data_IF_783197758226
#
_entry.id   IF_783197758226
#
_cell.length_a   1.000
_cell.length_b   1.000
_cell.length_c   1.000
_cell.angle_alpha   90.00
_cell.angle_beta   90.00
_cell.angle_gamma   90.00
#
_symmetry.space_group_name_H-M   'P 1'
#
loop_
_entity.id
_entity.type
_entity.pdbx_description
1 polymer ?
#
# COMPACT_ATOMS: atom_id res chain seq x y z
N UNK A 1 7.34 20.48 -2.30
CA UNK A 1 8.57 20.59 -2.27
C UNK A 1 8.33 18.78 -1.21
N UNK A 2 9.18 18.00 -1.27
CA UNK A 2 9.31 17.17 -0.29
C UNK A 2 9.85 17.47 0.77
N UNK A 3 9.54 16.77 2.19
CA UNK A 3 9.83 16.90 3.35
C UNK A 3 11.60 16.26 3.51
N UNK A 4 11.19 15.51 3.02
CA UNK A 4 12.98 14.45 2.75
C UNK A 4 13.70 14.28 1.41
N UNK A 5 14.67 13.99 1.20
CA UNK A 5 15.28 13.83 -0.34
C UNK A 5 15.00 12.32 -0.64
N UNK A 6 15.41 11.50 0.39
CA UNK A 6 15.29 10.62 0.01
C UNK A 6 13.69 9.96 0.19
N UNK A 7 12.75 10.56 -0.06
CA UNK A 7 11.08 10.43 -0.64
C UNK A 7 11.06 10.37 -2.18
N UNK A 8 12.07 11.13 -2.90
CA UNK A 8 12.35 11.29 -4.13
C UNK A 8 12.45 9.57 -5.16
N UNK A 9 12.80 8.84 -4.36
CA UNK A 9 12.88 7.11 -4.63
C UNK A 9 11.08 7.12 -5.07
N UNK A 10 10.07 7.28 -3.88
CA UNK A 10 8.89 7.04 -3.84
C UNK A 10 7.65 7.71 -5.11
N UNK A 11 8.44 8.81 -5.39
CA UNK A 11 8.55 9.82 -6.85
C UNK A 11 8.76 8.44 -7.91
N UNK A 12 9.44 7.85 -8.00
CA UNK A 12 10.51 6.97 -8.76
C UNK A 12 9.75 5.57 -9.43
N UNK A 13 9.46 5.28 -8.16
CA UNK A 13 7.99 4.33 -7.96
C UNK A 13 7.11 4.51 -8.24
N UNK A 14 6.56 5.88 -8.15
CA UNK A 14 5.04 6.05 -8.49
C UNK A 14 5.15 6.31 -9.99
N UNK A 15 6.15 6.39 -10.60
CA UNK A 15 6.13 6.89 -12.37
C UNK A 15 6.19 5.45 -12.82
N UNK A 16 7.15 4.47 -11.98
CA UNK A 16 7.22 3.25 -13.03
C UNK A 16 5.63 2.39 -13.08
N UNK A 17 5.03 2.24 -11.35
CA UNK A 17 4.16 1.78 -11.34
C UNK A 17 3.25 1.88 -12.26
N UNK A 18 2.78 3.62 -12.70
CA UNK A 18 1.79 3.98 -13.56
C UNK A 18 2.05 3.63 -15.01
N UNK A 19 3.57 3.77 -15.23
CA UNK A 19 3.88 3.59 -16.58
C UNK A 19 3.66 2.08 -17.09
N UNK A 20 4.17 1.39 -15.95
CA UNK A 20 4.25 -0.50 -16.03
C UNK A 20 2.09 -1.08 -16.18
N UNK A 21 1.25 0.23 -15.58
CA UNK A 21 0.04 0.19 -15.53
C UNK A 21 -0.11 0.09 -17.45
N UNK A 22 -0.15 1.52 -17.54
CA UNK A 22 -0.19 2.07 -18.89
C UNK A 22 0.57 0.66 -19.83
N UNK A 23 1.96 0.62 -20.10
CA UNK A 23 1.98 -0.55 -20.41
C UNK A 23 1.20 -1.98 -20.81
N UNK A 24 0.81 -2.35 -19.92
CA UNK A 24 0.04 -3.86 -19.89
C UNK A 24 -1.47 -3.00 -20.30
N UNK A 25 -2.20 -2.16 -20.16
CA UNK A 25 -2.95 -1.41 -20.66
C UNK A 25 -2.99 -1.50 -22.36
N UNK A 26 -1.85 -1.00 -22.92
CA UNK A 26 -2.07 -0.31 -24.60
C UNK A 26 -1.09 -1.79 -25.33
N UNK A 27 -0.79 -2.54 -24.85
CA UNK A 27 -0.22 -3.77 -25.48
C UNK A 27 -1.00 -4.94 -26.10
N UNK A 28 -1.22 -5.02 -26.92
CA UNK A 28 -1.82 -5.72 -28.16
C UNK A 28 -2.09 -6.99 -27.25
N UNK A 29 -1.11 -8.04 -26.90
CA UNK A 29 -0.43 -9.05 -26.27
C UNK A 29 -0.32 -9.33 -24.67
N UNK A 30 -0.57 -10.30 -23.88
CA UNK A 30 -0.38 -10.62 -23.11
C UNK A 30 1.01 -10.51 -22.34
N UNK A 31 1.80 -9.71 -21.74
CA UNK A 31 3.12 -10.06 -21.78
C UNK A 31 3.68 -10.21 -19.86
N UNK A 32 3.92 -11.76 -19.69
CA UNK A 32 4.65 -12.28 -18.73
C UNK A 32 5.54 -11.59 -18.21
N UNK A 33 6.38 -10.98 -18.83
CA UNK A 33 7.75 -9.80 -18.12
C UNK A 33 6.83 -8.67 -17.41
N UNK A 34 5.92 -7.89 -18.22
CA UNK A 34 5.62 -6.62 -17.92
C UNK A 34 4.46 -6.79 -16.45
N UNK A 35 3.76 -8.12 -16.48
CA UNK A 35 2.74 -8.36 -15.40
C UNK A 35 3.35 -8.92 -14.38
N UNK A 36 4.40 -9.82 -14.36
CA UNK A 36 5.24 -9.79 -13.05
C UNK A 36 5.67 -8.67 -12.59
N UNK A 37 6.40 -8.16 -13.46
CA UNK A 37 6.69 -6.70 -12.74
C UNK A 37 6.07 -6.03 -12.16
N UNK A 38 4.52 -5.61 -12.83
CA UNK A 38 3.47 -4.99 -12.15
C UNK A 38 3.20 -5.78 -11.20
N UNK A 39 3.09 -6.74 -10.76
CA UNK A 39 2.66 -7.66 -9.38
C UNK A 39 3.88 -7.12 -7.93
N UNK A 40 4.98 -6.82 -9.01
CA UNK A 40 6.06 -6.64 -7.91
C UNK A 40 5.99 -5.08 -7.48
N UNK A 41 5.51 -4.17 -8.40
CA UNK A 41 4.84 -2.94 -8.11
C UNK A 41 3.74 -2.62 -7.23
N UNK A 42 3.10 -3.61 -7.17
CA UNK A 42 1.81 -3.84 -5.85
C UNK A 42 2.25 -3.90 -5.08
N UNK A 43 3.25 -4.61 -3.98
CA UNK A 43 4.14 -4.73 -3.39
C UNK A 43 4.82 -3.78 -2.80
N UNK A 44 5.60 -2.79 -3.82
CA UNK A 44 6.03 -1.88 -3.31
C UNK A 44 4.97 -0.49 -3.15
N UNK A 45 3.71 -0.48 -3.99
CA UNK A 45 2.70 0.45 -3.20
C UNK A 45 2.15 0.12 -2.17
N UNK A 46 1.88 -1.09 -1.42
CA UNK A 46 1.53 -1.53 -0.09
C UNK A 46 2.91 -0.62 0.52
N UNK A 47 3.98 -1.00 0.79
CA UNK A 47 5.01 -0.74 1.79
C UNK A 47 4.75 0.81 1.52
N UNK A 48 4.86 1.52 0.48
CA UNK A 48 4.48 3.19 0.14
C UNK A 48 3.63 4.04 0.76
N UNK A 49 1.82 2.95 0.68
CA UNK A 49 1.32 3.42 1.82
C UNK A 49 0.99 3.45 3.28
N UNK A 50 1.99 2.13 3.93
CA UNK A 50 1.69 2.30 5.03
C UNK A 50 2.89 3.30 5.91
N UNK A 51 4.12 3.95 4.79
CA UNK A 51 4.89 4.15 5.16
C UNK A 51 4.28 5.86 5.29
N UNK A 52 3.62 6.28 3.98
CA UNK A 52 2.55 7.54 3.79
C UNK A 52 1.58 8.14 4.74
N UNK A 53 1.21 6.98 5.58
CA UNK A 53 -0.17 6.97 6.88
C UNK A 53 0.73 7.29 7.51
N UNK A 54 2.14 7.17 8.30
CA UNK A 54 2.79 7.34 9.35
C UNK A 54 3.39 8.85 9.28
N UNK A 55 4.32 8.83 7.97
CA UNK A 55 4.99 10.23 7.63
C UNK A 55 4.59 10.71 6.26
N UNK A 56 4.35 11.72 6.14
CA UNK A 56 3.23 12.76 4.89
C UNK A 56 4.75 13.01 4.21
N UNK A 57 5.07 12.46 2.96
CA UNK A 57 6.04 13.02 2.17
C UNK A 57 6.34 14.40 1.48
N UNK A 58 5.29 15.06 1.81
CA UNK A 58 5.07 16.23 1.01
C UNK A 58 4.73 17.14 2.12
N UNK A 59 5.63 18.39 2.24
CA UNK A 59 4.92 19.48 2.98
C UNK A 59 4.02 20.34 2.52
N UNK A 60 3.87 20.11 1.67
CA UNK A 60 2.15 20.73 1.06
C UNK A 60 0.87 20.06 0.88
N UNK A 61 -0.08 20.23 2.01
CA UNK A 61 -1.21 19.41 2.43
C UNK A 61 -1.82 19.03 0.87
N UNK A 62 -2.44 19.41 0.31
CA UNK A 62 -3.02 19.08 -1.44
C UNK A 62 -2.32 17.99 -2.07
N UNK A 63 -0.82 18.12 -2.17
CA UNK A 63 -0.22 17.07 -2.85
C UNK A 63 0.15 15.58 -1.59
N UNK A 64 0.10 16.00 -0.38
CA UNK A 64 -0.15 14.73 0.47
C UNK A 64 -1.80 14.10 -0.13
N UNK A 65 -2.97 14.33 0.01
CA UNK A 65 -4.57 14.34 -0.69
C UNK A 65 -4.32 13.55 -1.88
N UNK A 66 -3.65 14.47 -3.03
CA UNK A 66 -3.05 13.85 -4.42
C UNK A 66 -1.79 12.51 -4.27
N UNK A 67 -1.40 12.29 -3.40
CA UNK A 67 -0.50 11.16 -3.08
C UNK A 67 -1.67 9.94 -2.36
N UNK A 68 -2.74 10.30 -1.63
CA UNK A 68 -3.86 9.63 -0.93
C UNK A 68 -4.62 9.27 -1.80
N UNK A 69 -5.12 9.61 -3.34
CA UNK A 69 -5.58 9.50 -4.44
C UNK A 69 -5.29 8.29 -4.84
N UNK A 70 -3.50 8.78 -5.00
CA UNK A 70 -3.15 7.80 -6.51
C UNK A 70 -2.78 6.26 -5.20
N UNK A 71 -2.30 6.38 -4.07
CA UNK A 71 -2.17 5.23 -3.28
C UNK A 71 -3.30 3.96 -3.31
N UNK A 72 -4.45 4.72 -3.22
CA UNK A 72 -6.12 4.22 -3.23
C UNK A 72 -6.10 3.71 -4.20
N UNK A 73 -5.66 4.05 -5.82
CA UNK A 73 -6.32 3.70 -6.86
C UNK A 73 -5.29 2.71 -7.03
N UNK A 74 -4.18 2.50 -6.72
CA UNK A 74 -3.34 1.56 -6.95
C UNK A 74 -2.80 0.51 -6.06
N UNK A 75 -3.05 0.55 -4.64
CA UNK A 75 -3.45 -0.39 -3.39
C UNK A 75 -4.68 -1.05 -3.47
N UNK A 76 -5.95 -0.32 -4.00
CA UNK A 76 -6.88 -1.06 -4.01
C UNK A 76 -7.93 -0.68 -2.95
N UNK A 77 -7.31 -0.37 -1.90
CA UNK A 77 -8.22 0.10 -0.93
C UNK A 77 -7.84 1.95 -0.34
N UNK A 78 -8.71 2.41 0.19
CA UNK A 78 -8.72 3.37 0.51
C UNK A 78 -7.72 4.23 1.45
N UNK A 79 -6.42 4.82 1.12
CA UNK A 79 -4.98 5.02 2.30
C UNK A 79 -6.14 6.18 3.35
N UNK A 80 -7.12 6.80 3.13
CA UNK A 80 -7.82 7.44 4.60
C UNK A 80 -8.15 6.13 5.71
N UNK A 81 -8.77 5.06 5.19
CA UNK A 81 -9.17 3.86 6.49
C UNK A 81 -7.96 3.34 7.02
N UNK A 82 -6.74 3.33 6.66
CA UNK A 82 -6.05 2.90 7.55
C UNK A 82 -5.23 3.99 8.78
N UNK A 83 -5.89 5.29 8.69
CA UNK A 83 -6.09 5.93 9.90
C UNK A 83 -6.72 5.56 10.81
N UNK A 84 -8.17 5.31 11.17
CA UNK A 84 -8.37 4.73 12.13
C UNK A 84 -8.45 3.42 12.32
N UNK A 85 -8.35 2.27 11.43
CA UNK A 85 -7.63 0.75 11.79
C UNK A 85 -6.19 0.68 11.93
N UNK A 86 -5.54 1.18 11.34
CA UNK A 86 -4.11 1.14 11.82
C UNK A 86 -3.38 1.82 12.43
N UNK A 87 -3.34 3.10 12.02
CA UNK A 87 -2.55 4.14 13.39
C UNK A 87 -3.25 4.18 14.62
N UNK A 88 -4.51 4.24 14.70
CA UNK A 88 -5.65 4.59 16.05
C UNK A 88 -5.42 3.35 16.75
N UNK A 89 -6.12 2.09 16.36
CA UNK A 89 -6.82 1.46 16.78
C UNK A 89 -5.39 0.00 16.48
N UNK A 90 -4.74 -0.30 15.51
CA UNK A 90 -3.87 -1.77 15.84
C UNK A 90 -1.83 -0.94 16.51
N UNK A 91 -2.17 -0.06 16.52
CA UNK A 91 -1.13 0.53 16.91
C UNK A 91 -1.34 1.07 18.42
N UNK A 92 -2.85 1.14 18.94
CA UNK A 92 -2.97 1.27 20.36
C UNK A 92 -3.36 -0.51 20.82
N UNK A 93 -3.69 -1.63 20.14
CA UNK A 93 -4.16 -2.26 20.84
C UNK A 93 -3.09 -3.56 20.34
N UNK A 94 -1.65 -3.33 19.61
CA UNK A 94 -0.97 -4.23 18.94
C UNK A 94 -1.24 -5.75 19.14
N UNK A 95 -1.94 -6.00 18.44
CA UNK A 95 -2.68 -7.75 18.19
C UNK A 95 -3.27 -8.04 19.26
N UNK A 96 -3.96 -6.98 20.36
CA UNK A 96 -4.77 -7.56 21.61
C UNK A 96 -6.18 -7.37 21.39
N UNK A 97 -7.32 -7.84 22.00
CA UNK A 97 -8.81 -7.98 21.93
C UNK A 97 -9.14 -6.39 21.51
N UNK A 98 -9.67 -6.73 20.58
CA UNK A 98 -10.26 -5.10 19.86
C UNK A 98 -9.32 -4.72 18.89
N UNK A 99 -8.55 -5.32 18.66
CA UNK A 99 -7.76 -4.65 17.31
C UNK A 99 -8.60 -5.06 15.98
N UNK A 100 -8.70 -4.06 15.31
CA UNK A 100 -9.37 -5.09 13.96
C UNK A 100 -8.26 -5.66 12.98
N UNK A 101 -7.31 -5.29 12.94
CA UNK A 101 -6.63 -6.02 12.17
C UNK A 101 -5.27 -7.07 13.04
N UNK A 102 -5.81 -7.38 13.81
CA UNK A 102 -5.28 -8.66 14.75
C UNK A 102 -4.77 -10.18 13.54
N UNK A 103 -4.05 -10.51 13.53
CA UNK A 103 -3.26 -11.84 12.66
C UNK A 103 -3.68 -13.22 12.91
N UNK A 104 -4.26 -13.35 14.31
CA UNK A 104 -4.53 -14.68 15.14
C UNK A 104 -5.81 -14.79 15.49
N UNK A 105 -6.75 -13.90 14.48
CA UNK A 105 -8.45 -14.19 14.66
C UNK A 105 -8.74 -15.76 14.68
N UNK A 106 -8.50 -16.25 13.58
CA UNK A 106 -8.71 -17.53 12.80
C UNK A 106 -8.01 -18.68 13.61
N UNK A 107 -6.79 -18.38 13.57
CA UNK A 107 -5.77 -19.13 14.35
C UNK A 107 -4.54 -18.83 14.63
N UNK A 108 -3.88 -19.21 15.47
CA UNK A 108 -2.40 -18.79 16.44
C UNK A 108 -1.28 -19.40 15.46
N UNK A 109 -1.84 -20.54 14.34
CA UNK A 109 -0.95 -21.28 14.16
C UNK A 109 -0.22 -20.59 12.53
N UNK A 110 0.90 -19.98 12.37
CA UNK A 110 1.70 -19.59 11.26
C UNK A 110 1.87 -20.68 10.25
N UNK A 111 0.72 -20.69 9.13
CA UNK A 111 0.52 -21.49 8.21
C UNK A 111 0.26 -20.99 7.09
N UNK A 112 0.19 -21.50 6.05
CA UNK A 112 -0.49 -20.79 4.01
C UNK A 112 -2.25 -20.76 4.90
N UNK A 113 -2.90 -21.24 5.06
CA UNK A 113 -4.50 -21.87 5.44
C UNK A 113 -4.32 -20.38 6.74
N UNK A 114 -3.67 -19.88 7.46
CA UNK A 114 -3.98 -19.13 8.45
C UNK A 114 -3.73 -17.65 7.32
N UNK A 115 -2.89 -17.64 6.74
CA UNK A 115 -2.30 -16.31 5.70
C UNK A 115 -3.44 -16.40 4.68
N UNK A 116 -4.18 -17.38 4.43
CA UNK A 116 -4.93 -16.91 3.57
C UNK A 116 -6.26 -16.86 4.06
N UNK A 117 -6.61 -17.09 5.30
CA UNK A 117 -7.76 -16.82 5.76
C UNK A 117 -7.88 -15.51 6.93
N UNK A 118 -6.86 -14.68 6.84
CA UNK A 118 -6.52 -13.86 7.30
C UNK A 118 -7.33 -12.32 6.78
N UNK A 119 -7.54 -12.11 6.03
CA UNK A 119 -8.67 -11.03 5.55
C UNK A 119 -10.02 -11.38 5.38
N UNK A 120 -10.52 -12.05 5.91
CA UNK A 120 -11.71 -12.63 6.35
C UNK A 120 -12.32 -12.08 8.13
#
# INVERSE_FOLDING_TARGET
MLRYREDVKVLIWMVITSGLLVINWLQPEFNWFTFLWACLMAISVTTITHNHNHLRIWKNQWLNYAQDYWLTLFYGFPTFAWIPTHNKNHHKLNNRAGDYTITYRMSERNNVFTLLTYPM
#
